data_IF_102763778850
#
_entry.id   IF_102763778850
#
_cell.length_a   1.000
_cell.length_b   1.000
_cell.length_c   1.000
_cell.angle_alpha   90.00
_cell.angle_beta   90.00
_cell.angle_gamma   90.00
#
_symmetry.space_group_name_H-M   'P 1'
#
loop_
_entity.id
_entity.type
_entity.pdbx_description
1 polymer ?
#
# COMPACT_ATOMS: atom_id res chain seq x y z
N UNK A 1 -0.92 -18.69 5.83
CA UNK A 1 -0.93 -19.66 5.17
C UNK A 1 -0.80 -19.41 3.47
N UNK A 2 -1.54 -18.20 3.13
CA UNK A 2 -1.46 -17.87 1.81
C UNK A 2 -0.28 -17.10 1.17
N UNK A 3 -0.03 -16.68 1.82
CA UNK A 3 1.63 -15.63 1.39
C UNK A 3 2.32 -16.47 0.62
N UNK A 4 2.93 -17.49 0.28
CA UNK A 4 3.48 -18.23 -0.79
C UNK A 4 2.88 -18.35 -2.25
N UNK A 5 1.51 -17.93 -2.11
CA UNK A 5 0.83 -18.23 -3.73
C UNK A 5 -0.15 -16.81 -3.48
N UNK A 6 0.84 -15.62 -3.31
CA UNK A 6 0.12 -14.16 -3.65
C UNK A 6 1.11 -13.44 -4.25
N UNK A 7 1.05 -12.62 -5.15
CA UNK A 7 1.59 -11.62 -5.81
C UNK A 7 1.03 -10.57 -5.65
N UNK A 8 0.56 -10.04 -4.83
CA UNK A 8 0.70 -8.74 -4.04
C UNK A 8 -0.07 -8.68 -2.77
N UNK A 9 0.35 -7.90 -1.70
CA UNK A 9 -0.09 -8.26 -0.54
C UNK A 9 -0.32 -6.33 -0.55
N UNK A 10 -1.56 -6.18 -0.19
CA UNK A 10 -2.23 -4.81 0.34
C UNK A 10 -2.65 -4.37 2.03
N UNK A 11 -1.93 -4.41 2.55
CA UNK A 11 -2.30 -4.58 3.78
C UNK A 11 -2.84 -3.06 4.30
N UNK A 12 -3.84 -2.71 4.99
CA UNK A 12 -4.50 -2.17 5.48
C UNK A 12 -4.51 -2.21 7.47
N UNK A 13 -4.57 -0.86 7.63
CA UNK A 13 -4.74 -1.02 9.42
C UNK A 13 -5.99 -0.97 9.73
N UNK A 14 -6.09 -1.67 11.12
CA UNK A 14 -7.60 -1.95 11.32
C UNK A 14 -7.93 0.05 12.54
N UNK A 15 -9.01 0.18 11.83
CA UNK A 15 -9.41 1.61 12.24
C UNK A 15 -10.41 1.79 13.18
N UNK A 16 -9.55 1.75 14.49
CA UNK A 16 -10.13 1.71 16.17
C UNK A 16 -10.88 3.49 16.03
N UNK A 17 -10.51 4.24 15.48
CA UNK A 17 -11.21 5.57 15.72
C UNK A 17 -12.42 5.94 15.24
N UNK A 18 -13.05 4.59 14.70
CA UNK A 18 -14.82 4.30 14.14
C UNK A 18 -15.64 3.47 14.80
N UNK A 19 -14.45 2.67 15.78
CA UNK A 19 -14.89 1.76 16.70
C UNK A 19 -15.89 1.85 18.06
N UNK A 20 -17.01 2.04 17.64
CA UNK A 20 -18.18 2.28 18.69
C UNK A 20 -18.46 0.71 19.69
N UNK A 21 -18.27 0.16 19.01
CA UNK A 21 -18.01 -1.33 19.75
C UNK A 21 -16.90 -1.91 20.40
N UNK A 22 -15.80 -1.31 20.36
CA UNK A 22 -14.78 -1.65 20.87
C UNK A 22 -13.94 -3.38 20.10
N UNK A 23 -14.70 -3.35 19.21
CA UNK A 23 -14.50 -4.70 18.64
C UNK A 23 -12.99 -5.05 17.87
N UNK A 24 -12.53 -3.49 17.33
CA UNK A 24 -10.69 -3.10 17.09
C UNK A 24 -9.61 -4.53 18.25
N UNK A 25 -9.99 -3.91 19.27
CA UNK A 25 -9.60 -4.16 20.26
C UNK A 25 -9.61 -5.04 21.16
N UNK A 26 -10.40 -6.44 20.29
CA UNK A 26 -9.99 -8.19 20.70
C UNK A 26 -9.55 -8.80 18.94
N UNK A 27 -9.50 -8.06 18.04
CA UNK A 27 -8.76 -8.16 17.23
C UNK A 27 -7.04 -9.01 17.62
N UNK A 28 -6.59 -9.90 17.14
CA UNK A 28 -5.11 -10.18 17.69
C UNK A 28 -4.17 -9.63 16.45
N UNK A 29 -4.40 -8.43 16.98
CA UNK A 29 -2.91 -8.09 16.10
C UNK A 29 -1.59 -8.87 15.19
N UNK A 30 -1.34 -9.92 16.31
CA UNK A 30 -0.50 -10.33 15.85
C UNK A 30 -0.60 -11.25 14.60
N UNK A 31 -1.22 -11.77 14.79
CA UNK A 31 -2.02 -12.71 13.10
C UNK A 31 -2.00 -11.88 12.27
N UNK A 32 -2.24 -10.73 12.17
CA UNK A 32 -2.81 -10.09 11.07
C UNK A 32 -1.68 -8.94 10.74
N UNK A 33 -0.66 -8.86 11.29
CA UNK A 33 0.76 -8.23 10.75
C UNK A 33 1.88 -8.87 10.13
N UNK A 34 2.21 -7.80 8.83
CA UNK A 34 3.51 -7.95 8.58
C UNK A 34 4.88 -8.18 8.89
N UNK A 35 5.48 -8.83 9.23
CA UNK A 35 6.89 -8.95 9.66
C UNK A 35 8.08 -8.80 8.56
N UNK A 36 9.18 -9.26 9.34
CA UNK A 36 10.48 -9.33 8.15
C UNK A 36 10.69 -11.01 8.17
N UNK A 37 10.27 -11.83 9.48
CA UNK A 37 10.06 -13.20 9.25
C UNK A 37 9.18 -13.52 8.14
N UNK A 38 7.98 -13.31 8.24
CA UNK A 38 7.12 -13.73 7.52
C UNK A 38 7.24 -13.27 5.95
N UNK A 39 7.97 -12.17 5.62
CA UNK A 39 8.49 -11.71 4.42
C UNK A 39 9.11 -13.04 3.32
N UNK A 40 9.94 -13.79 4.44
CA UNK A 40 10.55 -15.19 3.66
C UNK A 40 9.58 -16.31 3.30
N UNK A 41 8.31 -16.04 3.12
CA UNK A 41 7.32 -16.79 2.85
C UNK A 41 6.34 -15.97 1.58
N UNK A 42 6.79 -15.06 1.11
CA UNK A 42 6.48 -14.44 0.03
C UNK A 42 7.28 -14.30 -1.32
N UNK A 43 6.70 -14.61 -2.65
CA UNK A 43 7.81 -15.05 -3.65
C UNK A 43 8.71 -13.71 -3.90
N UNK A 44 9.27 -14.00 -4.45
CA UNK A 44 10.49 -13.29 -4.79
C UNK A 44 9.60 -11.55 -5.45
N UNK A 45 8.62 -12.09 -6.80
CA UNK A 45 8.31 -11.22 -7.37
C UNK A 45 6.93 -10.53 -6.61
N UNK A 46 6.82 -10.84 -5.60
CA UNK A 46 5.14 -10.57 -4.45
C UNK A 46 5.97 -8.98 -4.33
N UNK A 47 4.33 -7.99 -4.29
CA UNK A 47 4.73 -6.72 -4.16
C UNK A 47 3.64 -5.87 -2.84
N UNK A 48 4.19 -5.64 -1.75
CA UNK A 48 3.65 -5.55 -0.84
C UNK A 48 2.93 -3.55 -0.81
N UNK A 49 1.62 -3.41 -0.40
CA UNK A 49 0.76 -1.94 -0.88
C UNK A 49 0.47 -2.16 0.68
N UNK A 50 0.02 -0.53 0.81
CA UNK A 50 -0.40 -0.18 2.14
C UNK A 50 -1.06 1.67 1.87
N UNK A 51 -2.07 1.66 1.99
CA UNK A 51 -2.73 3.44 1.71
C UNK A 51 -2.07 4.31 2.82
N UNK A 52 -1.18 4.13 3.72
CA UNK A 52 -0.65 4.95 4.89
C UNK A 52 -1.76 5.63 5.22
N UNK A 53 -1.43 6.07 6.03
CA UNK A 53 -0.28 5.98 7.48
C UNK A 53 -0.92 4.48 8.29
N UNK A 54 0.54 3.69 8.34
CA UNK A 54 0.10 2.44 8.93
C UNK A 54 0.91 2.63 10.27
N UNK A 55 0.44 1.36 11.20
CA UNK A 55 0.63 1.59 12.90
C UNK A 55 1.83 0.17 12.78
N UNK A 56 1.25 -0.57 12.98
CA UNK A 56 1.81 -2.08 14.24
C UNK A 56 1.60 -3.27 12.65
N UNK A 57 0.35 -3.13 11.90
CA UNK A 57 0.48 -3.95 10.61
C UNK A 57 1.35 -4.27 9.79
N UNK A 58 2.44 -3.29 9.54
CA UNK A 58 3.57 -3.44 9.21
C UNK A 58 4.83 -3.03 9.67
N UNK A 59 5.97 -4.11 9.77
CA UNK A 59 7.24 -3.81 10.50
C UNK A 59 7.66 -2.53 9.95
N UNK A 60 8.26 -1.85 10.56
CA UNK A 60 9.16 -0.75 9.66
C UNK A 60 10.34 -0.95 9.03
N UNK A 61 11.00 -2.47 9.41
CA UNK A 61 11.77 -2.93 9.21
C UNK A 61 11.93 -3.59 7.45
N UNK A 62 10.57 -3.39 7.04
CA UNK A 62 10.15 -3.67 5.90
C UNK A 62 10.52 -2.26 4.87
N UNK A 63 10.86 -1.55 5.71
CA UNK A 63 10.91 -0.22 4.43
C UNK A 63 11.84 -0.64 3.53
N UNK A 64 13.10 -0.87 3.84
CA UNK A 64 14.19 -1.08 2.86
C UNK A 64 13.71 -2.45 2.10
N UNK A 65 12.56 -3.46 1.99
CA UNK A 65 12.86 -4.42 1.16
C UNK A 65 12.12 -4.35 -0.28
N UNK A 66 12.77 -4.49 -1.32
CA UNK A 66 12.91 -4.46 -2.55
C UNK A 66 11.11 -4.37 -2.59
N UNK A 67 10.21 -5.47 -2.02
CA UNK A 67 8.93 -5.77 -2.69
C UNK A 67 7.70 -4.64 -2.24
N UNK A 68 8.51 -3.52 -0.94
CA UNK A 68 7.79 -2.43 0.02
C UNK A 68 7.52 -1.34 -1.45
N UNK A 69 6.55 -1.23 -2.21
CA UNK A 69 5.91 -0.75 -2.91
C UNK A 69 5.00 0.75 -2.60
N UNK A 70 5.13 0.78 -1.04
CA UNK A 70 4.09 1.76 -0.04
C UNK A 70 4.15 2.93 -1.06
N UNK A 71 6.01 2.75 -0.68
CA UNK A 71 6.29 4.26 -0.95
C UNK A 71 5.75 4.65 -2.28
N UNK A 72 6.18 4.46 -3.66
CA UNK A 72 5.72 4.39 -5.26
C UNK A 72 4.57 4.66 -4.92
N UNK A 73 3.58 3.60 -4.23
CA UNK A 73 1.97 3.97 -3.98
C UNK A 73 1.68 5.59 -3.86
N UNK A 74 2.19 5.46 -2.86
CA UNK A 74 1.91 7.02 -2.42
C UNK A 74 2.66 8.11 -3.72
N UNK A 75 3.39 8.47 -4.39
CA UNK A 75 3.56 8.86 -5.17
C UNK A 75 2.90 8.74 -6.01
N UNK A 76 2.71 7.77 -6.75
CA UNK A 76 1.62 7.22 -7.99
C UNK A 76 0.29 7.43 -7.27
N UNK A 77 -0.09 7.65 -6.37
CA UNK A 77 -1.46 8.51 -5.82
C UNK A 77 -1.80 9.79 -6.16
N UNK A 78 -0.48 10.26 -5.99
CA UNK A 78 -0.42 11.94 -6.03
C UNK A 78 -0.62 12.05 -8.10
N UNK A 79 0.20 11.38 -8.86
CA UNK A 79 -0.64 11.38 -10.27
C UNK A 79 -1.89 11.08 -10.45
N UNK A 80 -2.33 10.15 -10.29
CA UNK A 80 -3.64 9.25 -10.48
C UNK A 80 -4.63 10.11 -10.29
N UNK A 81 -4.22 10.94 -8.98
CA UNK A 81 -5.58 12.34 -8.70
C UNK A 81 -5.18 13.32 -9.45
N UNK A 82 -3.94 13.92 -9.71
CA UNK A 82 -3.89 15.16 -10.77
C UNK A 82 -4.86 14.56 -12.03
N UNK A 83 -4.56 12.96 -12.74
CA UNK A 83 -5.00 13.15 -13.66
C UNK A 83 -6.46 12.33 -14.00
N UNK A 84 -7.30 12.47 -12.95
CA UNK A 84 -8.74 12.34 -12.63
C UNK A 84 -9.07 14.14 -12.66
N UNK A 85 -8.54 14.69 -12.34
CA UNK A 85 -8.36 16.33 -12.17
C UNK A 85 -8.68 16.63 -13.44
N UNK A 86 -7.69 16.62 -13.97
CA UNK A 86 -7.35 17.00 -15.98
C UNK A 86 -8.69 16.12 -16.67
N UNK A 87 -8.74 15.15 -16.56
CA UNK A 87 -9.69 14.43 -17.11
C UNK A 87 -11.69 15.45 -16.75
N UNK A 88 -11.69 15.21 -15.77
CA UNK A 88 -12.95 15.84 -14.86
C UNK A 88 -13.26 16.86 -15.45
N UNK A 89 -12.19 17.73 -16.01
CA UNK A 89 -11.78 19.21 -16.38
C UNK A 89 -11.72 19.18 -17.73
N UNK A 90 -12.20 18.24 -18.71
CA UNK A 90 -12.01 18.08 -20.02
C UNK A 90 -10.34 18.55 -20.07
N UNK A 91 -8.97 18.63 -19.87
CA UNK A 91 -7.88 19.09 -19.60
C UNK A 91 -6.41 17.48 -19.59
N UNK A 92 -7.20 16.46 -20.03
CA UNK A 92 -6.91 15.53 -20.21
C UNK A 92 -5.38 14.80 -21.34
N UNK A 93 -5.88 15.81 -22.38
CA UNK A 93 -4.83 15.85 -23.39
C UNK A 93 -3.21 16.42 -22.96
N UNK A 94 -3.40 16.70 -21.46
CA UNK A 94 -1.98 17.19 -20.70
C UNK A 94 -1.44 16.20 -20.04
N UNK A 95 -1.90 14.52 -20.10
CA UNK A 95 -1.42 13.27 -19.10
C UNK A 95 -0.09 13.03 -20.35
N UNK A 96 0.09 13.05 -21.71
CA UNK A 96 1.31 12.12 -22.21
C UNK A 96 2.49 13.33 -21.43
N UNK A 97 2.12 14.89 -21.37
CA UNK A 97 3.68 15.49 -21.06
C UNK A 97 3.83 14.64 -19.06
N UNK A 98 2.58 14.78 -18.56
CA UNK A 98 3.18 14.10 -17.45
C UNK A 98 4.13 12.75 -17.39
N UNK A 99 3.05 11.86 -17.77
CA UNK A 99 3.74 10.41 -18.36
C UNK A 99 5.33 10.60 -18.42
N UNK A 100 5.52 11.58 -19.72
CA UNK A 100 7.08 11.67 -19.73
C UNK A 100 8.13 12.07 -18.60
N UNK A 101 7.60 13.06 -17.93
CA UNK A 101 8.01 13.63 -16.79
C UNK A 101 8.26 12.19 -15.46
N UNK A 102 7.32 11.16 -15.47
CA UNK A 102 7.43 10.30 -14.60
C UNK A 102 8.26 9.05 -15.12
N UNK A 103 8.77 9.19 -16.02
CA UNK A 103 9.83 8.32 -16.40
C UNK A 103 11.12 8.59 -16.43
N UNK A 104 11.35 10.23 -16.25
CA UNK A 104 13.15 10.48 -15.74
C UNK A 104 13.47 10.79 -14.74
#
# INVERSE_FOLDING_TARGET
>A
EVLPEVDCIYMTRVQDEYDLSGESGKIDLANFSLTEENLNLLPEHAIILHPLPRRQEISSGIDANPRAMYWSQLRNGVYIRAALLLYIFGKNEQLPIIQEKSRS
#
